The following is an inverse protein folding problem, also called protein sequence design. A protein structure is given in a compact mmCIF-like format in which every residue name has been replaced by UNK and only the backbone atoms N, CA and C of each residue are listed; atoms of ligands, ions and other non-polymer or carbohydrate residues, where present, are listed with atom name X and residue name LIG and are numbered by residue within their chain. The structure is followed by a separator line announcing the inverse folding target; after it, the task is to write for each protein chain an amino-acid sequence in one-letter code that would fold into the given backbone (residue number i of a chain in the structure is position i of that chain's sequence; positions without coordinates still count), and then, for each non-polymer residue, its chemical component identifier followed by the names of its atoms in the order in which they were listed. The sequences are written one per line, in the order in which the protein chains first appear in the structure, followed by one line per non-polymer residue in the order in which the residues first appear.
data_IF_031887956867
#
_entry.id   IF_031887956867
#
_cell.length_a   1.000
_cell.length_b   1.000
_cell.length_c   1.000
_cell.angle_alpha   90.00
_cell.angle_beta   90.00
_cell.angle_gamma   90.00
#
_symmetry.space_group_name_H-M   'P 1'
#
loop_
_entity.id
_entity.type
_entity.pdbx_description
1 polymer ?
2 non-polymer ?
#
# COMPACT_ATOMS: atom_id res chain seq x y z
N UNK A 1 -8.12 -3.80 -8.65
CA UNK A 1 -8.00 -3.37 -7.27
C UNK A 1 -9.24 -2.64 -6.88
N UNK A 2 -9.60 -2.89 -5.68
CA UNK A 2 -10.79 -2.45 -5.05
C UNK A 2 -10.45 -2.15 -3.63
N UNK A 3 -11.43 -2.10 -2.77
CA UNK A 3 -11.24 -1.68 -1.39
C UNK A 3 -10.17 -2.46 -0.63
N UNK A 4 -9.69 -1.83 0.46
CA UNK A 4 -8.45 -2.23 1.11
C UNK A 4 -8.43 -3.66 1.49
N UNK A 5 -7.38 -4.26 1.06
CA UNK A 5 -7.11 -5.60 1.31
C UNK A 5 -5.66 -5.71 1.60
N UNK A 6 -5.31 -6.65 2.44
CA UNK A 6 -3.99 -7.13 2.47
C UNK A 6 -4.02 -8.46 1.79
N UNK A 7 -3.42 -8.46 0.66
CA UNK A 7 -3.43 -9.57 -0.23
C UNK A 7 -2.16 -10.28 -0.02
N UNK A 8 -2.15 -11.60 0.04
CA UNK A 8 -0.95 -12.31 0.17
C UNK A 8 -0.15 -12.05 -1.05
N UNK A 9 1.10 -12.04 -0.87
CA UNK A 9 2.02 -11.82 -1.94
C UNK A 9 1.80 -12.89 -3.00
N UNK A 10 1.43 -14.04 -2.50
CA UNK A 10 1.20 -15.23 -3.27
C UNK A 10 0.09 -15.03 -4.34
N UNK A 11 -1.06 -14.51 -3.90
CA UNK A 11 -2.20 -14.31 -4.78
C UNK A 11 -2.03 -13.22 -5.80
N UNK A 12 -1.38 -12.19 -5.39
CA UNK A 12 -1.50 -10.92 -6.05
C UNK A 12 -1.08 -10.82 -7.51
N UNK A 13 0.07 -11.38 -7.91
CA UNK A 13 0.49 -11.44 -9.34
C UNK A 13 0.46 -10.03 -9.96
N UNK A 14 0.92 -9.05 -9.25
CA UNK A 14 0.62 -7.69 -9.64
C UNK A 14 1.63 -6.71 -9.17
N UNK A 15 1.23 -5.43 -9.11
CA UNK A 15 2.13 -4.37 -8.71
C UNK A 15 2.74 -4.51 -7.33
N UNK A 16 3.97 -4.79 -7.43
CA UNK A 16 4.94 -5.04 -6.44
C UNK A 16 5.36 -4.11 -5.39
N UNK A 17 5.27 -2.87 -5.63
CA UNK A 17 5.85 -1.92 -4.75
C UNK A 17 4.81 -0.94 -4.18
N UNK A 18 5.12 -0.31 -3.00
CA UNK A 18 4.22 0.67 -2.44
C UNK A 18 4.51 1.98 -3.21
N UNK A 19 3.57 2.91 -3.42
CA UNK A 19 4.00 4.13 -4.13
C UNK A 19 5.00 4.96 -3.25
N UNK A 20 4.78 4.99 -1.89
CA UNK A 20 5.57 5.90 -1.00
C UNK A 20 7.08 5.71 -1.01
N UNK A 21 7.54 4.47 -0.81
CA UNK A 21 8.97 4.17 -0.89
C UNK A 21 9.44 4.27 -2.34
N UNK A 22 8.49 3.92 -3.25
CA UNK A 22 8.85 3.52 -4.60
C UNK A 22 9.77 2.34 -4.42
N UNK A 23 9.28 1.49 -3.55
CA UNK A 23 9.94 0.38 -3.00
C UNK A 23 8.91 -0.68 -2.77
N UNK A 24 9.30 -1.75 -2.23
CA UNK A 24 8.60 -2.96 -2.43
C UNK A 24 7.71 -3.34 -1.26
N UNK A 25 6.56 -3.83 -1.62
CA UNK A 25 5.44 -4.26 -0.74
C UNK A 25 5.83 -5.43 0.18
N UNK A 26 6.76 -6.17 -0.30
CA UNK A 26 7.07 -7.56 -0.07
C UNK A 26 7.16 -8.07 1.41
N UNK A 27 7.38 -7.22 2.42
CA UNK A 27 7.66 -7.72 3.81
C UNK A 27 6.65 -8.77 4.29
N UNK A 28 5.38 -8.62 3.95
CA UNK A 28 4.41 -9.63 4.37
C UNK A 28 3.15 -9.64 3.49
N UNK A 29 2.60 -8.49 3.26
CA UNK A 29 1.40 -8.33 2.46
C UNK A 29 1.46 -7.30 1.42
N UNK A 30 0.46 -7.38 0.59
CA UNK A 30 0.19 -6.49 -0.43
C UNK A 30 -0.96 -5.65 0.07
N UNK A 31 -0.85 -4.39 -0.04
CA UNK A 31 -1.85 -3.46 0.43
C UNK A 31 -2.33 -2.64 -0.68
N UNK A 32 -3.59 -2.31 -0.70
CA UNK A 32 -4.02 -1.39 -1.75
C UNK A 32 -4.80 -0.19 -1.20
N UNK A 33 -4.67 1.06 -1.80
CA UNK A 33 -5.74 2.05 -1.50
C UNK A 33 -6.49 2.23 -2.78
N UNK A 34 -7.68 1.70 -2.99
CA UNK A 34 -8.35 1.92 -4.32
C UNK A 34 -8.69 3.40 -4.49
N UNK A 35 -8.70 4.03 -3.37
CA UNK A 35 -9.01 5.41 -3.23
C UNK A 35 -7.87 6.20 -3.79
N UNK A 36 -6.64 5.68 -3.57
CA UNK A 36 -5.51 6.38 -3.96
C UNK A 36 -4.34 5.43 -4.37
N UNK A 37 -4.08 5.38 -5.69
CA UNK A 37 -2.99 4.70 -6.55
C UNK A 37 -2.88 3.21 -6.36
N UNK A 38 -3.38 2.95 -5.35
CA UNK A 38 -3.87 1.82 -4.87
C UNK A 38 -2.85 0.74 -4.47
N UNK A 39 -1.52 0.98 -4.34
CA UNK A 39 -0.69 -0.15 -3.79
C UNK A 39 0.25 0.29 -2.56
N UNK A 40 0.21 -0.48 -1.45
CA UNK A 40 0.93 -0.21 -0.18
C UNK A 40 1.80 -1.30 0.43
N UNK A 41 2.68 -0.82 1.31
CA UNK A 41 3.59 -1.62 2.13
C UNK A 41 3.07 -1.58 3.47
N UNK A 42 3.62 -2.42 4.30
CA UNK A 42 3.31 -2.34 5.66
C UNK A 42 3.88 -1.03 6.25
N UNK A 43 5.05 -0.53 5.69
CA UNK A 43 5.68 0.74 6.20
C UNK A 43 4.61 1.75 5.98
N UNK A 44 4.07 1.58 4.80
CA UNK A 44 3.29 2.53 4.21
C UNK A 44 1.93 2.86 4.78
N UNK A 45 1.26 1.92 5.42
CA UNK A 45 0.02 2.27 6.13
C UNK A 45 0.30 3.30 7.26
N UNK A 46 1.40 3.08 7.98
CA UNK A 46 1.94 3.97 9.05
C UNK A 46 2.48 5.35 8.54
N UNK A 47 2.78 5.42 7.22
CA UNK A 47 3.62 6.48 6.55
C UNK A 47 3.11 7.87 6.95
N UNK A 48 1.83 7.94 6.99
CA UNK A 48 1.05 9.13 7.17
C UNK A 48 1.00 9.78 8.54
N UNK A 49 1.08 8.99 9.60
CA UNK A 49 0.64 9.45 10.93
C UNK A 49 1.25 10.74 11.47
N UNK A 50 2.52 10.92 11.31
CA UNK A 50 3.13 12.16 11.74
C UNK A 50 3.20 13.13 10.59
N UNK A 51 4.00 12.75 9.64
CA UNK A 51 4.38 13.53 8.50
C UNK A 51 3.25 14.03 7.58
N UNK A 52 2.18 13.27 7.37
CA UNK A 52 1.26 13.63 6.29
C UNK A 52 -0.19 14.01 6.67
N UNK A 53 -1.03 13.08 6.30
CA UNK A 53 -2.44 13.10 6.15
C UNK A 53 -2.95 11.80 6.74
N UNK A 54 -4.25 11.64 6.85
CA UNK A 54 -4.84 10.40 7.33
C UNK A 54 -4.41 9.18 6.44
N UNK A 55 -4.24 9.41 5.13
CA UNK A 55 -3.73 8.42 4.20
C UNK A 55 -2.62 9.12 3.40
N UNK A 56 -1.70 8.42 2.73
CA UNK A 56 -0.70 9.14 1.98
C UNK A 56 -1.26 9.64 0.68
N UNK A 57 -1.60 8.68 -0.11
CA UNK A 57 -2.06 8.87 -1.45
C UNK A 57 -3.25 9.74 -1.62
N UNK A 58 -4.11 9.79 -0.61
CA UNK A 58 -5.38 10.43 -0.81
C UNK A 58 -5.37 11.88 -1.25
N UNK A 59 -4.43 12.68 -0.78
CA UNK A 59 -4.29 14.01 -1.37
C UNK A 59 -3.88 13.93 -2.86
X LIG B 1 6.69 1.55 1.33
X LIG C 1 -5.73 6.59 0.26
#
# INVERSE_FOLDING_TARGET
LDAFQEIPLEEYNGERFCYGCQGELKDQHVYVCAVCQNVFCVDCDVFVHDSLHSCPGCI
ZN ZN
ZN ZN
#
